data_IF_241834414585
#
_entry.id   IF_241834414585
#
_cell.length_a   1.000
_cell.length_b   1.000
_cell.length_c   1.000
_cell.angle_alpha   90.00
_cell.angle_beta   90.00
_cell.angle_gamma   90.00
#
_symmetry.space_group_name_H-M   'P 1'
#
loop_
_entity.id
_entity.type
_entity.pdbx_description
1 polymer ?
#
# COMPACT_ATOMS: atom_id res chain seq x y z
N UNK A 1 -28.42 -7.47 6.77
CA UNK A 1 -27.20 -6.74 7.10
C UNK A 1 -27.23 -5.35 7.93
N UNK A 2 -26.40 -5.65 8.74
CA UNK A 2 -26.60 -5.23 10.11
C UNK A 2 -25.71 -3.40 9.58
N UNK A 3 -26.27 -2.58 9.78
CA UNK A 3 -25.08 -1.08 9.25
C UNK A 3 -23.82 -1.36 9.80
N UNK A 4 -23.21 -1.04 8.95
CA UNK A 4 -21.15 -0.89 9.11
C UNK A 4 -21.22 0.34 10.44
N UNK A 5 -20.54 0.31 11.47
CA UNK A 5 -20.42 0.94 12.66
C UNK A 5 -18.99 2.07 11.73
N UNK A 6 -19.31 3.46 12.15
CA UNK A 6 -18.32 4.74 11.65
C UNK A 6 -17.05 4.34 11.91
N UNK A 7 -16.27 3.34 13.15
CA UNK A 7 -15.21 2.35 13.37
C UNK A 7 -14.68 1.52 12.44
N UNK A 8 -15.72 0.55 11.86
CA UNK A 8 -15.26 -0.37 11.14
C UNK A 8 -15.42 0.19 9.57
N UNK A 9 -16.15 0.98 9.58
CA UNK A 9 -15.79 2.17 8.13
C UNK A 9 -13.89 2.80 7.55
N UNK A 10 -13.50 3.54 8.74
CA UNK A 10 -12.25 3.68 9.14
C UNK A 10 -11.05 2.83 8.74
N UNK A 11 -11.47 1.55 9.56
CA UNK A 11 -10.33 0.59 9.22
C UNK A 11 -10.57 0.02 7.87
N UNK A 12 -11.54 -0.52 7.31
CA UNK A 12 -11.86 -0.86 5.99
C UNK A 12 -11.28 0.71 4.83
N UNK A 13 -11.54 1.31 5.12
CA UNK A 13 -10.91 2.54 4.39
C UNK A 13 -9.41 2.65 4.80
N UNK A 14 -8.70 2.37 5.60
CA UNK A 14 -7.24 2.96 5.83
C UNK A 14 -6.61 0.98 5.13
N UNK A 15 -7.15 0.40 5.25
CA UNK A 15 -6.73 -1.01 4.70
C UNK A 15 -6.73 -0.71 3.39
N UNK A 16 -7.68 -0.57 2.46
CA UNK A 16 -7.93 -0.12 1.15
C UNK A 16 -7.07 0.72 0.86
N UNK A 17 -6.68 2.34 1.19
CA UNK A 17 -5.76 2.73 0.98
C UNK A 17 -4.51 2.66 0.80
N UNK A 18 -3.80 1.55 2.08
CA UNK A 18 -2.79 1.11 2.04
C UNK A 18 -2.56 -0.38 1.01
N UNK A 19 -3.71 -0.22 0.77
CA UNK A 19 -3.41 -1.47 -0.38
C UNK A 19 -3.31 -1.22 -2.00
N UNK A 20 -3.96 -0.02 -1.82
CA UNK A 20 -3.62 0.44 -3.35
C UNK A 20 -2.28 1.07 -3.32
N UNK A 21 -1.84 1.87 -2.29
CA UNK A 21 -0.52 2.67 -2.27
C UNK A 21 0.67 1.33 -2.70
N UNK A 22 0.39 0.01 -1.89
CA UNK A 22 1.18 -0.38 -2.31
C UNK A 22 1.22 -1.54 -3.70
N UNK A 23 0.16 -1.80 -4.05
CA UNK A 23 -0.54 -1.87 -5.29
C UNK A 23 0.48 -1.55 -6.50
N UNK A 24 0.17 0.38 -6.45
CA UNK A 24 0.70 0.98 -7.45
C UNK A 24 2.16 0.81 -7.19
N UNK A 25 3.16 0.78 -6.03
CA UNK A 25 4.70 0.67 -6.07
C UNK A 25 4.95 -0.49 -7.04
N UNK A 26 3.96 -1.88 -6.75
CA UNK A 26 4.13 -2.90 -7.05
C UNK A 26 4.15 -2.72 -8.53
N UNK A 27 3.36 -2.06 -9.01
CA UNK A 27 3.07 -2.07 -10.74
C UNK A 27 3.69 -0.83 -11.02
N UNK A 28 4.33 -0.11 -10.58
CA UNK A 28 5.25 1.18 -10.72
C UNK A 28 7.03 0.36 -11.05
N UNK A 29 7.11 -0.60 -10.28
CA UNK A 29 8.46 -1.72 -10.47
C UNK A 29 8.33 -2.33 -11.59
N UNK A 30 7.29 -2.90 -11.75
CA UNK A 30 6.85 -3.61 -12.43
C UNK A 30 7.22 -2.86 -13.97
N UNK A 31 6.31 -2.43 -13.94
CA UNK A 31 6.27 -1.42 -15.64
C UNK A 31 7.71 -0.97 -15.78
N UNK A 32 8.16 0.03 -14.80
CA UNK A 32 9.80 0.64 -14.90
C UNK A 32 11.30 -0.75 -15.61
N UNK A 33 11.11 -1.93 -14.85
CA UNK A 33 11.12 -3.41 -15.47
C UNK A 33 11.08 -3.81 -16.30
N UNK A 34 9.80 -3.55 -17.11
CA UNK A 34 9.08 -3.64 -18.16
C UNK A 34 9.91 -2.93 -19.77
N UNK A 35 9.78 -1.75 -19.27
CA UNK A 35 10.61 -0.79 -19.76
C UNK A 35 11.90 -0.70 -20.27
N UNK A 36 12.78 -1.43 -19.43
CA UNK A 36 14.16 -1.62 -19.29
C UNK A 36 14.42 -0.30 -18.82
N UNK A 37 13.55 0.51 -17.99
CA UNK A 37 14.02 1.76 -17.43
C UNK A 37 14.90 1.35 -16.09
N UNK A 38 14.63 0.87 -14.89
CA UNK A 38 14.87 0.19 -14.09
C UNK A 38 16.37 0.53 -14.19
N UNK A 39 17.40 0.44 -14.69
CA UNK A 39 18.65 0.41 -14.68
C UNK A 39 19.43 1.41 -14.47
N UNK A 40 18.24 2.79 -15.50
CA UNK A 40 18.68 3.99 -15.65
C UNK A 40 18.39 4.99 -14.10
N UNK A 41 17.82 4.33 -13.36
CA UNK A 41 16.94 4.57 -12.02
C UNK A 41 17.96 4.25 -11.04
N UNK A 42 18.13 3.43 -10.54
CA UNK A 42 19.09 2.50 -9.74
C UNK A 42 19.91 1.61 -10.32
N UNK A 43 21.43 0.88 -9.81
CA UNK A 43 22.21 0.73 -9.75
C UNK A 43 21.95 -0.66 -10.23
N UNK A 44 22.93 -0.94 -11.00
CA UNK A 44 22.31 -2.68 -11.70
C UNK A 44 22.46 -3.40 -10.85
N UNK A 45 22.94 -3.92 -9.33
CA UNK A 45 23.59 -4.69 -8.36
C UNK A 45 22.30 -4.36 -7.43
N UNK A 46 21.45 -2.82 -7.41
CA UNK A 46 20.13 -2.96 -6.26
C UNK A 46 19.48 -3.27 -7.12
N UNK A 47 19.22 -3.14 -8.44
CA UNK A 47 18.04 -3.66 -9.31
C UNK A 47 17.01 -4.96 -9.33
N UNK A 48 17.97 -6.21 -9.18
CA UNK A 48 17.73 -7.36 -8.91
C UNK A 48 16.70 -7.72 -7.18
N UNK A 49 17.23 -6.71 -6.01
CA UNK A 49 16.07 -6.18 -5.10
C UNK A 49 15.20 -5.62 -4.94
N UNK A 50 15.56 -4.49 -5.72
CA UNK A 50 14.19 -3.86 -6.36
C UNK A 50 12.99 -4.77 -6.94
N UNK A 51 13.20 -5.58 -7.69
CA UNK A 51 12.33 -6.59 -8.55
C UNK A 51 12.05 -7.47 -7.29
N UNK A 52 12.42 -7.67 -6.55
CA UNK A 52 12.30 -8.50 -5.34
C UNK A 52 11.33 -7.88 -4.51
N UNK A 53 11.41 -7.03 -4.05
CA UNK A 53 10.86 -6.15 -3.52
C UNK A 53 9.08 -5.60 -4.02
N UNK A 54 8.83 -5.98 -5.20
CA UNK A 54 7.79 -5.22 -5.79
C UNK A 54 6.99 -6.97 -5.35
N UNK A 55 7.31 -8.62 -5.30
CA UNK A 55 6.53 -9.79 -4.75
C UNK A 55 6.17 -9.06 -3.20
N UNK A 56 7.05 -8.55 -2.21
CA UNK A 56 6.24 -8.31 -0.86
C UNK A 56 5.29 -7.18 -1.39
N UNK A 57 5.56 -6.49 -1.48
CA UNK A 57 4.57 -4.80 -1.52
C UNK A 57 3.28 -5.93 -2.57
N UNK A 58 3.65 -6.71 -3.31
CA UNK A 58 1.95 -7.30 -3.66
C UNK A 58 1.59 -8.23 -2.22
N UNK A 59 2.29 -9.01 -2.20
CA UNK A 59 1.71 -10.02 -0.52
C UNK A 59 1.46 -9.20 0.22
N UNK A 60 1.74 -8.28 0.89
CA UNK A 60 1.58 -7.23 1.90
C UNK A 60 0.32 -6.32 1.37
N UNK A 61 -0.08 -6.23 0.31
CA UNK A 61 -1.27 -5.42 -0.59
C UNK A 61 -2.03 -6.54 -0.42
N UNK A 62 -2.06 -7.73 -1.13
CA UNK A 62 -3.43 -8.95 -1.06
C UNK A 62 -3.50 -9.24 0.49
N UNK A 63 -2.62 -9.26 1.51
CA UNK A 63 -3.30 -9.50 2.71
C UNK A 63 -4.11 -8.26 3.39
N UNK A 64 -3.63 -7.02 2.75
CA UNK A 64 -4.33 -6.16 3.76
C UNK A 64 -5.40 -5.99 3.37
N UNK A 65 -6.22 -6.18 1.70
CA UNK A 65 -7.12 -6.36 1.09
C UNK A 65 -8.04 -7.59 1.72
N UNK A 66 -7.18 -8.56 1.82
CA UNK A 66 -7.96 -9.62 2.87
C UNK A 66 -8.94 -9.52 4.30
N UNK A 67 -7.53 -8.97 4.68
CA UNK A 67 -7.96 -7.84 6.06
C UNK A 67 -9.49 -7.18 6.14
N UNK A 68 -9.58 -6.33 5.24
CA UNK A 68 -10.57 -5.41 4.78
C UNK A 68 -12.08 -6.44 4.52
N UNK A 69 -11.92 -7.33 3.36
CA UNK A 69 -12.73 -8.44 3.35
C UNK A 69 -13.62 -8.41 4.44
N UNK A 70 -12.43 -9.28 5.09
CA UNK A 70 -12.86 -9.79 6.53
C UNK A 70 -13.63 -9.32 7.42
N UNK A 71 -12.92 -7.74 7.64
CA UNK A 71 -13.92 -7.06 8.67
C UNK A 71 -14.94 -6.60 7.72
N UNK A 72 -15.26 -6.48 6.18
CA UNK A 72 -16.33 -5.98 5.90
C UNK A 72 -17.87 -7.27 6.06
N UNK A 73 -17.13 -8.93 6.32
CA UNK A 73 -17.97 -10.13 6.29
C UNK A 73 -18.31 -9.87 7.98
N UNK A 74 -17.86 -9.04 9.26
CA UNK A 74 -17.91 -9.17 10.41
C UNK A 74 -16.85 -10.40 10.94
N UNK A 75 -16.24 -11.13 9.96
CA UNK A 75 -15.26 -12.05 11.01
C UNK A 75 -14.32 -11.43 11.09
N UNK A 76 -14.09 -10.60 12.39
CA UNK A 76 -13.20 -10.08 12.72
C UNK A 76 -11.44 -11.77 13.04
N UNK A 77 -10.84 -11.36 11.92
CA UNK A 77 -9.59 -12.50 12.42
C UNK A 77 -9.24 -11.16 13.83
N UNK A 78 -8.39 -12.43 14.28
CA UNK A 78 -7.71 -11.88 15.84
C UNK A 78 -6.86 -10.22 15.29
N UNK A 79 -7.24 -9.94 15.55
CA UNK A 79 -6.33 -8.49 15.79
C UNK A 79 -4.98 -8.34 16.20
N UNK A 80 -4.20 -9.05 15.85
CA UNK A 80 -2.64 -8.84 15.93
C UNK A 80 -2.66 -7.48 17.25
N UNK A 81 -2.50 -7.68 18.35
CA UNK A 81 -2.46 -6.18 19.18
C UNK A 81 -0.86 -5.35 18.85
N UNK A 82 -1.13 -5.15 17.78
CA UNK A 82 0.03 -4.04 17.22
C UNK A 82 -0.59 -3.03 17.16
N UNK A 83 -1.27 -2.17 18.44
CA UNK A 83 -1.77 -0.89 18.57
C UNK A 83 -1.09 0.14 18.27
N UNK A 84 -1.38 0.55 16.71
CA UNK A 84 -0.79 1.59 16.48
C UNK A 84 -2.27 2.08 15.56
N UNK A 85 -2.83 2.94 16.38
CA UNK A 85 -3.62 4.01 16.09
C UNK A 85 -3.08 4.79 14.99
N UNK A 86 -3.86 4.99 13.86
CA UNK A 86 -3.20 5.91 12.70
C UNK A 86 -3.31 7.43 12.93
N UNK A 87 -2.37 8.37 12.98
CA UNK A 87 -2.85 9.78 13.31
C UNK A 87 -4.14 10.10 12.63
N UNK A 88 -4.82 10.92 14.38
CA UNK A 88 -6.64 11.30 13.95
C UNK A 88 -6.44 12.27 12.43
N UNK A 89 -5.07 13.12 12.61
CA UNK A 89 -5.16 14.35 11.62
C UNK A 89 -5.24 14.17 10.29
N UNK A 90 -6.43 14.50 9.61
CA UNK A 90 -6.34 14.50 8.28
C UNK A 90 -4.77 15.10 7.65
N UNK A 91 -4.51 16.22 7.89
CA UNK A 91 -3.24 16.79 7.31
C UNK A 91 -1.77 15.74 7.46
N UNK A 92 -1.35 14.94 8.44
CA UNK A 92 -0.82 14.15 8.72
C UNK A 92 -0.69 12.30 7.66
N UNK A 93 -1.81 12.10 7.66
CA UNK A 93 -2.76 11.66 6.65
C UNK A 93 -2.12 11.85 5.41
N UNK A 94 -2.60 12.74 4.80
CA UNK A 94 -2.35 13.28 3.40
C UNK A 94 -0.51 13.52 3.20
N UNK A 95 -0.25 14.25 4.49
CA UNK A 95 1.62 14.38 4.73
C UNK A 95 2.22 12.74 3.69
N UNK A 96 1.47 11.52 4.76
CA UNK A 96 2.38 10.43 5.05
C UNK A 96 1.93 9.83 3.08
N UNK A 97 0.64 9.71 3.16
CA UNK A 97 0.30 9.15 1.80
C UNK A 97 0.52 9.98 0.66
N UNK A 98 1.18 11.53 0.83
CA UNK A 98 1.70 12.20 -0.60
C UNK A 98 2.88 12.07 -0.45
N UNK A 99 3.90 11.77 1.02
CA UNK A 99 5.11 11.35 0.87
C UNK A 99 5.95 10.33 -0.60
N UNK A 100 4.44 8.95 -0.05
CA UNK A 100 4.46 7.88 -1.20
C UNK A 100 4.06 8.43 -2.37
N UNK A 101 3.27 9.26 -2.76
CA UNK A 101 3.12 9.80 -4.16
C UNK A 101 3.49 10.16 -5.15
N UNK A 102 4.47 11.28 -4.26
CA UNK A 102 5.47 11.97 -4.64
C UNK A 102 6.77 11.31 -5.74
N UNK A 103 7.78 10.47 -5.12
CA UNK A 103 8.28 9.31 -5.78
C UNK A 103 7.56 8.97 -7.02
N UNK A 104 6.08 8.17 -6.78
CA UNK A 104 5.33 7.51 -8.21
C UNK A 104 5.28 8.48 -8.98
N UNK A 105 5.16 9.98 -8.53
CA UNK A 105 4.44 11.24 -9.81
C UNK A 105 5.62 11.56 -10.35
N UNK A 106 6.71 11.59 -9.56
CA UNK A 106 8.54 12.14 -10.39
C UNK A 106 8.81 10.91 -11.30
N UNK A 107 8.26 9.56 -11.06
CA UNK A 107 8.61 8.64 -11.88
C UNK A 107 7.67 8.76 -13.55
N UNK A 108 6.75 9.17 -13.09
CA UNK A 108 6.03 9.00 -14.28
C UNK A 108 6.37 10.82 -15.29
N UNK A 109 6.86 11.54 -14.57
CA UNK A 109 7.09 12.96 -15.01
C UNK A 109 8.77 12.95 -16.00
N UNK A 110 9.50 12.34 -15.41
CA UNK A 110 10.98 11.95 -15.90
C UNK A 110 11.30 10.92 -16.61
#
# INVERSE_FOLDING_TARGET
>A
MPPLSTRQRRTIAHHLIRCCILAAFGFYIVFLTRAGALVRYVEPNLATAVKLSAIGLFATAIYQLHAALQEWQGTSAAACDCNHEPPASLAANVLVYGLFLLPLALGFAF
#
